data_IF_458865976619
#
_entry.id   IF_458865976619
#
_cell.length_a   1.000
_cell.length_b   1.000
_cell.length_c   1.000
_cell.angle_alpha   90.00
_cell.angle_beta   90.00
_cell.angle_gamma   90.00
#
_symmetry.space_group_name_H-M   'P 1'
#
loop_
_entity.id
_entity.type
_entity.pdbx_description
1 polymer ?
#
# COMPACT_ATOMS: atom_id res chain seq x y z
N UNK A 1 -30.84 2.20 0.76
CA UNK A 1 -31.17 1.32 -0.46
C UNK A 1 -30.08 2.80 -1.47
N UNK A 2 -29.08 2.03 -2.54
CA UNK A 2 -28.34 2.37 -3.76
C UNK A 2 -27.21 1.92 -2.65
N UNK A 3 -27.07 0.52 -2.65
CA UNK A 3 -25.76 -0.54 -3.10
C UNK A 3 -24.82 -0.23 -4.69
N UNK A 4 -24.20 0.17 -4.45
CA UNK A 4 -23.11 0.78 -5.88
C UNK A 4 -22.34 -0.51 -5.30
N UNK A 5 -21.82 -1.10 -4.99
CA UNK A 5 -20.97 -2.04 -5.05
C UNK A 5 -20.08 -1.99 -6.51
N UNK A 6 -19.09 -0.83 -6.56
CA UNK A 6 -17.78 -1.06 -7.85
C UNK A 6 -17.42 -2.54 -7.83
N UNK A 7 -17.64 -3.21 -8.66
CA UNK A 7 -17.06 -4.27 -8.89
C UNK A 7 -15.63 -3.99 -9.09
N UNK A 8 -14.38 -3.38 -8.85
CA UNK A 8 -13.09 -3.48 -8.95
C UNK A 8 -12.55 -5.08 -8.96
N UNK A 9 -12.19 -5.55 -9.81
CA UNK A 9 -12.12 -6.96 -10.77
C UNK A 9 -10.76 -7.37 -9.52
N UNK A 10 -11.14 -8.05 -8.70
CA UNK A 10 -10.44 -8.89 -8.34
C UNK A 10 -10.26 -10.20 -8.34
N UNK A 11 -9.38 -10.48 -9.31
CA UNK A 11 -9.43 -12.03 -9.98
C UNK A 11 -10.37 -12.80 -8.72
N UNK A 12 -11.18 -13.48 -9.66
CA UNK A 12 -12.02 -14.49 -8.82
C UNK A 12 -11.93 -15.74 -9.01
N UNK A 13 -10.40 -15.87 -8.21
CA UNK A 13 -9.35 -17.15 -8.13
C UNK A 13 -9.95 -17.69 -7.07
N UNK A 14 -10.75 -18.64 -7.22
CA UNK A 14 -10.80 -20.00 -5.91
C UNK A 14 -9.78 -20.04 -5.50
N UNK A 15 -9.12 -20.07 -4.26
CA UNK A 15 -7.39 -20.23 -3.33
C UNK A 15 -7.21 -21.65 -3.22
N UNK A 16 -6.38 -22.05 -4.04
CA UNK A 16 -5.97 -23.43 -3.50
C UNK A 16 -6.10 -24.00 -2.38
N UNK A 17 -6.73 -25.13 -2.39
CA UNK A 17 -6.50 -25.94 -0.78
C UNK A 17 -4.96 -25.83 -0.37
N UNK A 18 -3.80 -25.58 -0.63
CA UNK A 18 -2.52 -25.43 -0.55
C UNK A 18 -2.44 -23.97 0.42
N UNK A 19 -3.12 -23.31 -0.65
CA UNK A 19 -3.25 -21.75 -0.56
C UNK A 19 -3.53 -21.49 1.25
N UNK A 20 -4.59 -21.94 0.84
CA UNK A 20 -5.98 -21.83 2.60
C UNK A 20 -5.05 -22.60 3.62
N UNK A 21 -4.60 -23.94 3.15
CA UNK A 21 -4.48 -24.84 4.61
C UNK A 21 -3.01 -24.20 5.06
N UNK A 22 -1.59 -23.67 4.25
CA UNK A 22 -0.82 -22.93 4.56
C UNK A 22 -1.33 -21.89 5.28
N UNK A 23 -2.09 -20.85 4.44
CA UNK A 23 -2.67 -19.68 5.59
C UNK A 23 -2.98 -20.29 6.74
N UNK A 24 -3.63 -20.75 7.04
CA UNK A 24 -4.55 -21.29 8.44
C UNK A 24 -3.63 -21.65 9.78
N UNK A 25 -2.53 -22.82 9.03
CA UNK A 25 -1.26 -22.97 9.88
C UNK A 25 -0.34 -21.79 10.61
N UNK A 26 0.05 -21.45 9.50
CA UNK A 26 0.46 -19.63 9.46
C UNK A 26 0.06 -19.25 10.55
N UNK A 27 -1.15 -18.40 10.37
CA UNK A 27 -1.87 -17.78 10.94
C UNK A 27 -2.10 -18.27 12.35
N UNK A 28 -2.05 -19.72 12.73
CA UNK A 28 -2.40 -20.01 14.03
C UNK A 28 -1.41 -19.98 14.75
N UNK A 29 -0.17 -20.48 13.96
CA UNK A 29 1.03 -20.05 14.84
C UNK A 29 1.53 -19.07 15.06
N UNK A 30 1.47 -18.01 14.40
CA UNK A 30 1.69 -16.85 14.91
C UNK A 30 0.59 -16.73 16.36
N UNK A 31 -0.75 -16.30 16.12
CA UNK A 31 -1.68 -16.41 17.20
C UNK A 31 -1.62 -17.40 18.54
N UNK A 32 -0.76 -18.38 18.74
CA UNK A 32 -0.58 -18.92 19.16
C UNK A 32 0.98 -18.77 20.02
N UNK A 33 1.72 -18.02 19.54
CA UNK A 33 2.97 -17.22 19.92
C UNK A 33 2.90 -15.92 19.99
N UNK A 34 2.03 -14.98 19.79
CA UNK A 34 2.48 -13.68 19.75
C UNK A 34 2.15 -13.07 20.94
N UNK A 35 2.00 -13.78 22.01
CA UNK A 35 1.37 -13.24 23.64
C UNK A 35 2.05 -12.07 24.00
N UNK A 36 1.92 -10.88 23.58
CA UNK A 36 2.41 -9.64 23.99
C UNK A 36 4.06 -9.31 23.49
N UNK A 37 4.15 -10.17 22.98
CA UNK A 37 5.95 -10.84 22.68
C UNK A 37 6.56 -9.84 21.39
N UNK A 38 8.01 -9.51 21.21
CA UNK A 38 8.16 -8.37 20.12
C UNK A 38 8.42 -9.39 18.99
N UNK A 39 7.66 -8.93 17.64
CA UNK A 39 7.67 -9.83 16.52
C UNK A 39 8.93 -10.63 16.05
N UNK A 40 10.24 -9.83 16.51
CA UNK A 40 11.30 -10.62 16.09
C UNK A 40 11.51 -12.03 17.25
N UNK A 41 10.78 -11.81 18.47
CA UNK A 41 11.19 -12.67 19.66
C UNK A 41 10.14 -13.78 18.55
N UNK A 42 8.88 -13.31 18.33
CA UNK A 42 8.11 -14.55 17.86
C UNK A 42 8.43 -15.52 16.82
N UNK A 43 8.95 -14.55 15.44
CA UNK A 43 9.70 -15.01 14.31
C UNK A 43 11.07 -16.00 14.70
N UNK A 44 11.65 -15.82 16.03
CA UNK A 44 12.86 -16.86 15.96
C UNK A 44 12.49 -17.94 16.71
N UNK A 45 10.77 -17.81 17.67
CA UNK A 45 10.49 -18.87 18.02
C UNK A 45 10.11 -19.90 17.40
N UNK A 46 9.00 -19.50 16.21
CA UNK A 46 8.54 -20.04 15.14
C UNK A 46 9.77 -20.87 14.13
N UNK A 47 10.61 -20.11 13.92
CA UNK A 47 11.57 -20.41 13.30
C UNK A 47 12.34 -21.98 14.06
N UNK A 48 12.89 -21.67 15.24
CA UNK A 48 13.47 -22.74 16.14
C UNK A 48 12.60 -24.30 15.88
N UNK A 49 10.80 -23.67 16.70
CA UNK A 49 10.18 -25.02 16.09
C UNK A 49 10.05 -25.77 14.86
N UNK A 50 9.85 -24.97 13.98
CA UNK A 50 10.29 -25.87 12.83
C UNK A 50 11.61 -26.05 12.25
N UNK A 51 12.44 -25.38 12.96
CA UNK A 51 14.24 -26.45 12.37
C UNK A 51 13.68 -27.79 13.48
N UNK A 52 13.37 -27.82 14.36
CA UNK A 52 12.96 -28.82 15.55
C UNK A 52 12.14 -30.10 15.52
N UNK A 53 10.75 -29.76 14.28
CA UNK A 53 9.55 -30.54 14.10
C UNK A 53 10.62 -31.76 12.66
N UNK A 54 9.71 -32.79 12.97
CA UNK A 54 9.75 -33.76 11.86
C UNK A 54 9.13 -33.40 10.71
N UNK A 55 9.23 -32.45 9.77
CA UNK A 55 8.27 -32.48 8.75
C UNK A 55 8.94 -32.59 7.63
N UNK A 56 8.22 -33.19 6.47
CA UNK A 56 8.95 -32.91 5.29
C UNK A 56 9.79 -31.62 4.72
N UNK A 57 10.61 -31.94 3.90
CA UNK A 57 11.14 -30.14 3.75
C UNK A 57 10.28 -29.47 3.01
N UNK A 58 9.72 -29.99 1.78
CA UNK A 58 8.65 -29.32 1.43
C UNK A 58 7.44 -28.02 1.76
N UNK A 59 7.15 -29.09 3.03
CA UNK A 59 6.06 -28.92 4.12
C UNK A 59 6.84 -27.42 4.67
N UNK A 60 7.66 -27.80 5.32
CA UNK A 60 8.40 -26.75 6.36
C UNK A 60 9.08 -25.20 5.01
N UNK A 61 9.33 -25.50 4.03
CA UNK A 61 9.24 -24.67 2.92
C UNK A 61 8.31 -23.90 2.70
N UNK A 62 7.12 -24.37 2.58
CA UNK A 62 5.80 -23.68 2.25
C UNK A 62 5.08 -23.27 3.65
N UNK A 63 5.40 -23.53 4.50
CA UNK A 63 5.17 -22.86 5.73
C UNK A 63 5.95 -21.62 5.73
N UNK A 64 7.17 -21.51 5.89
CA UNK A 64 8.08 -20.65 5.97
C UNK A 64 7.37 -19.75 5.16
N UNK A 65 7.63 -19.56 3.91
CA UNK A 65 6.43 -19.01 2.72
C UNK A 65 5.55 -18.37 3.39
N UNK A 66 4.37 -18.93 4.10
CA UNK A 66 3.32 -18.22 4.36
C UNK A 66 3.54 -17.45 5.76
N UNK A 67 4.18 -17.89 6.40
CA UNK A 67 4.64 -17.29 7.65
C UNK A 67 5.42 -16.04 7.25
N UNK A 68 6.12 -16.12 6.34
CA UNK A 68 6.89 -14.96 6.06
C UNK A 68 5.56 -13.94 5.26
N UNK A 69 4.61 -13.88 4.71
CA UNK A 69 3.43 -13.40 4.64
C UNK A 69 3.20 -12.93 5.21
N UNK A 70 2.77 -13.36 6.11
CA UNK A 70 2.16 -13.21 7.61
C UNK A 70 2.73 -11.95 8.16
N UNK A 71 4.05 -12.40 8.80
CA UNK A 71 5.07 -11.30 9.75
C UNK A 71 5.41 -9.93 8.28
N UNK A 72 5.53 -10.30 7.20
CA UNK A 72 5.36 -8.83 6.18
C UNK A 72 4.22 -7.95 6.99
N UNK A 73 3.13 -8.56 6.60
CA UNK A 73 1.75 -7.63 6.71
C UNK A 73 1.98 -7.19 8.18
N UNK A 74 2.20 -7.78 9.13
CA UNK A 74 2.27 -7.49 10.48
C UNK A 74 3.17 -6.03 10.80
N UNK A 75 5.06 -6.28 10.21
CA UNK A 75 5.52 -5.11 9.88
C UNK A 75 5.16 -4.20 9.17
N UNK A 76 3.92 -4.11 7.94
CA UNK A 76 3.28 -2.97 7.64
C UNK A 76 2.04 -2.32 8.35
N UNK A 77 2.07 -3.17 9.05
CA UNK A 77 0.71 -2.50 9.99
C UNK A 77 1.10 -2.06 11.50
N UNK A 78 2.38 -2.18 11.99
CA UNK A 78 3.15 -1.94 12.73
C UNK A 78 3.64 -0.49 12.32
N UNK A 79 4.22 -0.14 11.49
CA UNK A 79 4.69 0.61 10.49
C UNK A 79 4.01 1.68 10.54
N UNK A 80 2.92 1.59 9.75
CA UNK A 80 1.48 2.19 9.22
C UNK A 80 0.77 2.93 11.37
N UNK A 81 0.60 2.20 11.86
CA UNK A 81 0.08 2.65 12.66
C UNK A 81 1.70 3.41 14.08
N UNK A 82 2.96 3.29 14.05
CA UNK A 82 3.79 3.61 14.70
C UNK A 82 3.44 5.10 14.02
N UNK A 83 3.30 5.73 13.35
CA UNK A 83 2.94 7.06 12.64
C UNK A 83 2.21 8.00 13.34
N UNK A 84 0.74 6.75 14.13
CA UNK A 84 0.20 7.91 14.36
C UNK A 84 0.58 8.52 16.00
N UNK A 85 1.87 7.82 16.68
CA UNK A 85 3.02 8.73 17.75
C UNK A 85 3.98 9.26 17.32
N UNK A 86 3.62 10.74 18.05
CA UNK A 86 5.38 11.43 17.25
C UNK A 86 6.58 10.88 18.27
N UNK A 87 7.26 10.46 17.35
CA UNK A 87 8.99 10.30 17.77
C UNK A 87 9.25 11.56 18.43
N UNK A 88 9.46 12.01 19.66
CA UNK A 88 10.18 13.02 20.37
C UNK A 88 11.18 13.18 19.73
N UNK A 89 11.66 13.91 19.04
CA UNK A 89 12.37 14.18 18.24
C UNK A 89 13.85 14.40 19.41
N UNK A 90 14.84 13.62 19.15
CA UNK A 90 16.09 13.85 20.99
C UNK A 90 16.05 15.16 20.61
N UNK A 91 15.91 16.16 21.48
CA UNK A 91 16.68 16.69 21.62
C UNK A 91 18.03 15.97 22.53
N UNK A 92 18.93 16.46 21.49
CA UNK A 92 20.20 15.92 21.46
C UNK A 92 21.31 16.87 22.30
N UNK A 93 20.48 17.77 23.31
CA UNK A 93 21.37 18.37 24.57
C UNK A 93 20.57 17.55 26.17
N UNK A 94 20.90 16.90 26.41
CA UNK A 94 20.71 16.74 27.31
C UNK A 94 20.91 14.98 27.99
N UNK A 95 22.41 15.03 28.71
CA UNK A 95 22.51 13.60 29.34
C UNK A 95 21.45 12.86 29.75
N UNK A 96 20.66 12.20 29.73
CA UNK A 96 20.05 10.79 30.21
C UNK A 96 19.39 9.76 29.40
N UNK A 97 20.22 9.08 28.67
CA UNK A 97 19.50 8.11 28.11
C UNK A 97 18.64 7.04 28.79
N UNK A 98 17.12 7.67 29.31
CA UNK A 98 16.47 6.65 29.63
C UNK A 98 16.14 6.24 28.17
N UNK A 99 16.76 5.09 28.02
CA UNK A 99 15.51 4.45 26.96
C UNK A 99 14.31 3.95 26.86
N UNK A 100 13.73 5.69 26.71
CA UNK A 100 11.84 4.82 26.89
C UNK A 100 11.87 4.50 25.58
N UNK A 101 10.98 2.94 25.93
CA UNK A 101 10.97 2.17 24.93
C UNK A 101 10.13 2.75 23.87
N UNK A 102 10.35 2.67 22.68
CA UNK A 102 9.85 3.71 21.40
C UNK A 102 7.90 3.17 21.70
N UNK A 103 7.42 4.42 21.10
CA UNK A 103 6.33 4.57 21.21
C UNK A 103 4.97 3.49 21.19
N UNK A 104 5.80 2.95 19.39
CA UNK A 104 5.17 1.78 19.16
C UNK A 104 5.61 0.36 19.51
N UNK A 105 5.99 0.38 20.47
CA UNK A 105 6.32 -0.95 20.76
C UNK A 105 5.10 -1.30 21.83
N UNK A 106 4.01 -0.39 22.05
CA UNK A 106 3.34 -0.68 22.82
C UNK A 106 2.01 -1.01 21.57
N UNK A 107 2.54 -1.26 20.47
CA UNK A 107 1.80 -1.88 19.46
C UNK A 107 1.57 -3.52 19.44
N UNK A 108 2.19 -4.11 19.88
CA UNK A 108 2.56 -5.37 20.14
C UNK A 108 1.18 -6.00 21.29
N UNK A 109 0.92 -4.84 21.90
CA UNK A 109 -0.27 -5.36 22.94
C UNK A 109 -1.49 -5.67 21.84
N UNK A 110 -1.73 -5.34 20.88
CA UNK A 110 -2.79 -5.44 20.26
C UNK A 110 -2.64 -6.86 18.88
N UNK A 111 -1.66 -7.20 19.10
CA UNK A 111 -1.69 -8.24 18.38
C UNK A 111 -2.68 -9.58 17.81
N UNK A 112 -3.06 -10.14 19.32
CA UNK A 112 -4.20 -10.54 19.67
C UNK A 112 -5.49 -10.26 19.29
N UNK A 113 -5.89 -8.99 18.98
CA UNK A 113 -6.97 -8.24 18.14
C UNK A 113 -6.88 -8.41 16.73
N UNK A 114 -5.94 -8.09 16.21
CA UNK A 114 -5.74 -8.38 14.49
C UNK A 114 -7.04 -9.31 13.94
N UNK A 115 -7.55 -8.93 13.04
CA UNK A 115 -8.86 -9.56 12.04
C UNK A 115 -7.52 -9.45 10.76
N UNK A 116 -7.70 -10.56 10.38
CA UNK A 116 -7.60 -11.16 8.69
C UNK A 116 -8.82 -11.04 8.02
N UNK A 117 -8.60 -10.42 6.81
CA UNK A 117 -9.38 -10.39 5.34
C UNK A 117 -9.00 -12.31 5.05
N UNK A 118 -10.34 -12.15 4.73
CA UNK A 118 -10.81 -13.61 4.29
C UNK A 118 -9.50 -13.84 2.92
N UNK A 119 -9.91 -15.41 2.95
CA UNK A 119 -8.92 -15.77 1.71
C UNK A 119 -7.34 -14.90 1.30
N UNK A 120 -6.72 -14.20 2.12
CA UNK A 120 -5.96 -13.12 1.71
C UNK A 120 -4.57 -13.22 3.55
N UNK A 121 -3.36 -13.30 3.22
CA UNK A 121 -2.37 -12.60 3.98
C UNK A 121 -2.55 -10.90 4.00
N UNK A 122 -3.43 -10.14 4.44
CA UNK A 122 -3.82 -8.84 5.00
C UNK A 122 -4.97 -9.14 5.80
N UNK A 123 -4.62 -7.69 6.21
CA UNK A 123 -5.14 -7.97 7.65
C UNK A 123 -6.56 -6.29 6.88
N UNK A 124 -7.91 -6.53 7.89
CA UNK A 124 -8.33 -5.86 7.53
C UNK A 124 -8.83 -4.62 8.38
N UNK A 125 -7.83 -3.83 8.55
CA UNK A 125 -7.52 -2.35 9.22
C UNK A 125 -8.41 -1.85 10.07
N UNK A 126 -9.53 -1.53 9.66
CA UNK A 126 -10.90 -0.73 9.70
C UNK A 126 -11.57 -2.02 10.90
N UNK A 127 -11.43 -3.18 10.67
CA UNK A 127 -12.22 -3.60 11.54
C UNK A 127 -11.40 -4.52 12.85
N UNK A 128 -9.91 -4.62 12.38
CA UNK A 128 -8.75 -4.49 13.11
C UNK A 128 -9.15 -3.26 14.57
N UNK A 129 -9.29 -1.77 13.93
CA UNK A 129 -9.42 -0.58 14.71
C UNK A 129 -10.21 -0.80 15.33
N UNK A 130 -11.32 -1.20 14.95
CA UNK A 130 -12.67 -1.23 15.99
C UNK A 130 -12.74 -2.50 16.96
N UNK A 131 -12.25 -3.51 16.54
CA UNK A 131 -12.18 -4.52 17.51
C UNK A 131 -11.00 -4.09 19.08
N UNK A 132 -9.63 -3.30 18.54
CA UNK A 132 -8.68 -2.42 19.28
C UNK A 132 -9.46 -1.82 20.31
N UNK A 133 -10.63 -0.80 19.74
CA UNK A 133 -11.18 0.55 20.52
C UNK A 133 -12.22 -0.67 21.16
N UNK A 134 -13.20 -1.28 20.77
CA UNK A 134 -13.85 -2.31 21.62
C UNK A 134 -13.54 -2.92 22.92
N UNK A 135 -12.00 -3.84 22.40
CA UNK A 135 -11.68 -4.80 23.42
C UNK A 135 -10.82 -4.16 24.40
N UNK A 136 -9.41 -3.56 23.81
CA UNK A 136 -8.35 -3.95 24.57
C UNK A 136 -8.25 -2.07 24.89
N UNK A 137 -8.86 -1.05 24.61
CA UNK A 137 -8.80 0.49 24.62
C UNK A 137 -10.18 1.08 25.28
N UNK A 138 -10.71 0.02 25.68
CA UNK A 138 -12.15 0.52 26.51
C UNK A 138 -11.85 1.40 27.86
N UNK A 139 -10.59 1.53 28.53
CA UNK A 139 -10.02 2.51 29.45
C UNK A 139 -9.19 3.50 29.23
N UNK A 140 -8.65 3.53 27.43
CA UNK A 140 -7.65 3.97 26.99
C UNK A 140 -8.08 5.26 26.35
N UNK A 141 -8.99 6.39 26.23
CA UNK A 141 -9.91 7.24 25.57
C UNK A 141 -8.69 7.85 24.61
N UNK A 142 -7.69 7.86 25.01
CA UNK A 142 -6.49 9.04 24.11
C UNK A 142 -6.24 7.63 22.46
N UNK A 143 -6.11 6.83 22.75
CA UNK A 143 -6.24 5.65 22.31
C UNK A 143 -7.19 5.56 20.94
N UNK A 144 -8.20 5.56 21.97
CA UNK A 144 -10.00 5.19 21.00
C UNK A 144 -9.59 6.24 20.21
N UNK A 145 -9.70 7.72 20.67
CA UNK A 145 -9.67 8.81 20.09
C UNK A 145 -8.49 8.92 18.37
N UNK A 146 -7.15 8.52 19.21
CA UNK A 146 -6.57 8.60 17.62
C UNK A 146 -6.70 7.23 16.42
N UNK A 147 -7.63 6.06 17.25
CA UNK A 147 -7.56 5.44 15.92
C UNK A 147 -9.02 5.85 15.34
N UNK A 148 -9.74 6.35 16.01
CA UNK A 148 -11.48 6.39 15.70
C UNK A 148 -10.74 8.19 14.85
N UNK A 149 -9.62 8.57 14.65
CA UNK A 149 -9.43 9.89 13.99
C UNK A 149 -8.33 8.83 12.67
N UNK A 150 -7.52 8.48 12.87
CA UNK A 150 -7.16 7.35 11.61
C UNK A 150 -7.94 6.97 10.88
N UNK A 151 -8.67 6.25 11.20
CA UNK A 151 -9.71 5.56 10.30
C UNK A 151 -11.01 6.22 10.37
N UNK A 152 -11.33 7.41 10.42
CA UNK A 152 -12.25 8.15 10.17
C UNK A 152 -13.79 7.91 10.64
N UNK A 153 -13.49 7.33 12.07
CA UNK A 153 -15.14 6.92 13.07
C UNK A 153 -16.18 7.32 13.44
N UNK A 154 -16.74 7.95 12.09
CA UNK A 154 -17.38 9.26 12.64
C UNK A 154 -18.52 8.99 13.75
N UNK A 155 -19.09 7.71 14.14
CA UNK A 155 -20.35 7.09 14.95
C UNK A 155 -19.16 7.48 16.57
N UNK A 156 -17.42 7.59 16.25
CA UNK A 156 -17.43 7.64 17.83
C UNK A 156 -16.47 9.24 17.71
N UNK A 157 -16.23 10.19 17.00
CA UNK A 157 -15.73 11.24 16.91
C UNK A 157 -17.04 12.33 16.96
N UNK A 158 -17.89 12.28 17.91
CA UNK A 158 -19.04 13.17 18.31
C UNK A 158 -18.76 13.31 19.89
N UNK A 159 -19.31 14.90 20.36
CA UNK A 159 -19.68 15.12 21.84
C UNK A 159 -19.61 14.26 22.67
N UNK A 160 -20.55 13.14 22.73
CA UNK A 160 -21.01 12.02 23.56
C UNK A 160 -19.91 10.79 23.80
N UNK A 161 -19.14 10.63 22.98
CA UNK A 161 -17.45 10.14 23.82
C UNK A 161 -16.57 11.11 23.67
N UNK A 162 -16.23 12.23 23.08
CA UNK A 162 -15.04 13.21 23.67
C UNK A 162 -15.79 14.62 23.67
N UNK A 163 -15.81 14.67 24.65
CA UNK A 163 -16.25 16.18 25.41
C UNK A 163 -15.58 17.32 25.01
N UNK A 164 -15.80 18.52 24.95
CA UNK A 164 -14.85 19.45 24.51
C UNK A 164 -13.75 19.68 25.77
N UNK A 165 -14.13 19.38 27.12
CA UNK A 165 -12.89 19.37 28.03
C UNK A 165 -11.75 18.44 27.62
N UNK A 166 -12.03 16.92 27.26
CA UNK A 166 -11.22 15.81 27.10
C UNK A 166 -10.76 16.29 25.46
N UNK A 167 -11.25 16.98 24.40
CA UNK A 167 -10.31 17.21 23.53
C UNK A 167 -9.95 18.34 23.41
N UNK A 168 -9.68 19.51 24.61
CA UNK A 168 -8.39 20.21 25.09
C UNK A 168 -7.35 19.10 25.66
N UNK A 169 -7.50 18.34 26.84
CA UNK A 169 -6.40 17.86 26.97
C UNK A 169 -5.96 16.98 26.53
N UNK A 170 -6.37 16.71 25.07
CA UNK A 170 -6.02 15.51 24.12
C UNK A 170 -4.98 16.80 22.94
N UNK A 171 -5.63 17.47 22.71
CA UNK A 171 -4.92 18.80 21.91
C UNK A 171 -3.85 19.00 22.41
N UNK A 172 -3.28 19.15 23.60
CA UNK A 172 -2.42 19.75 24.59
C UNK A 172 -1.15 18.97 24.66
N UNK A 173 -1.41 17.41 24.28
CA UNK A 173 -0.61 16.32 24.22
C UNK A 173 -0.07 15.87 22.68
N UNK A 174 -1.39 16.25 21.45
CA UNK A 174 -1.54 15.49 20.23
C UNK A 174 -1.32 16.78 19.52
N UNK A 175 -1.30 17.97 19.76
CA UNK A 175 -0.99 18.82 18.65
C UNK A 175 0.31 18.80 18.23
N UNK A 176 0.32 19.08 16.82
CA UNK A 176 1.57 19.61 16.29
C UNK A 176 1.68 17.78 15.08
N UNK A 177 0.60 16.99 15.40
CA UNK A 177 0.53 15.99 14.12
C UNK A 177 -0.23 16.16 13.74
N UNK A 178 -0.23 16.66 12.21
CA UNK A 178 -1.45 16.96 11.31
C UNK A 178 -2.57 16.08 11.33
N UNK A 179 -2.88 14.98 11.53
CA UNK A 179 -4.03 14.39 11.61
C UNK A 179 -4.82 14.80 13.05
N UNK A 180 -3.98 14.83 14.23
CA UNK A 180 -5.36 15.12 15.11
C UNK A 180 -5.23 16.78 15.61
N UNK A 181 -4.86 17.66 14.65
CA UNK A 181 -5.07 19.22 14.27
C UNK A 181 -5.96 19.53 13.33
N UNK A 182 -6.02 18.09 12.30
CA UNK A 182 -7.49 18.37 11.27
C UNK A 182 -8.62 18.08 12.19
N UNK A 183 -8.68 16.96 12.90
CA UNK A 183 -10.05 16.68 13.98
C UNK A 183 -10.20 17.48 14.73
N UNK A 184 -8.97 18.32 15.25
CA UNK A 184 -9.66 19.30 16.47
C UNK A 184 -10.05 20.69 16.13
N UNK A 185 -9.62 20.68 15.20
CA UNK A 185 -10.66 22.25 14.28
C UNK A 185 -12.18 21.61 13.74
N UNK A 186 -11.81 20.08 13.51
CA UNK A 186 -13.24 19.69 12.74
C UNK A 186 -14.23 19.86 13.96
N UNK A 187 -13.92 19.21 15.19
CA UNK A 187 -14.75 19.08 16.39
C UNK A 187 -14.71 20.04 17.56
N UNK A 188 -14.29 21.34 16.64
CA UNK A 188 -14.31 22.65 18.02
C UNK A 188 -16.02 23.12 17.82
N UNK A 189 -16.05 23.02 16.50
CA UNK A 189 -18.03 23.52 16.49
C UNK A 189 -18.48 22.98 15.39
N UNK A 190 -19.96 23.58 15.38
CA UNK A 190 -20.44 22.63 13.77
C UNK A 190 -20.19 23.18 12.60
N UNK A 191 -19.90 24.51 12.44
CA UNK A 191 -19.49 25.46 11.55
C UNK A 191 -18.26 25.50 11.07
N UNK A 192 -17.50 24.59 11.89
CA UNK A 192 -15.89 24.23 11.08
C UNK A 192 -15.74 23.53 10.08
N UNK A 193 -17.12 22.48 10.10
CA UNK A 193 -17.02 21.63 8.72
C UNK A 193 -17.28 22.40 7.07
N UNK A 194 -18.24 23.17 7.34
CA UNK A 194 -18.13 23.87 6.41
C UNK A 194 -17.02 25.16 5.69
N UNK A 195 -16.61 25.34 6.88
CA UNK A 195 -14.85 25.82 6.74
C UNK A 195 -14.03 25.59 6.53
N UNK A 196 -14.13 23.94 6.80
CA UNK A 196 -12.74 23.16 6.47
C UNK A 196 -12.47 22.82 4.98
N UNK A 197 -13.95 22.67 4.53
CA UNK A 197 -14.22 21.74 3.28
C UNK A 197 -14.69 22.98 1.87
N UNK A 198 -15.64 23.85 2.35
CA UNK A 198 -15.50 25.07 1.74
C UNK A 198 -15.23 26.30 1.21
N UNK A 199 -14.10 25.43 0.07
CA UNK A 199 -12.88 26.37 -0.31
C UNK A 199 -13.11 26.44 -2.11
N UNK A 200 -13.61 27.31 -2.99
CA UNK A 200 -13.53 27.39 -4.13
C UNK A 200 -12.15 27.94 -4.72
N UNK A 201 -11.23 27.77 -3.76
CA UNK A 201 -9.60 27.88 -4.15
C UNK A 201 -9.12 26.05 -4.50
N UNK A 202 -8.60 26.18 -5.29
CA UNK A 202 -7.59 24.97 -6.49
C UNK A 202 -7.09 24.37 -5.22
N UNK A 203 -6.09 25.13 -4.08
CA UNK A 203 -5.72 24.10 -3.09
C UNK A 203 -6.56 23.88 -2.02
N UNK A 204 -6.41 23.16 -1.09
CA UNK A 204 -7.58 23.64 -0.09
C UNK A 204 -6.70 23.78 1.44
N UNK A 205 -7.16 24.08 2.30
CA UNK A 205 -6.52 24.52 3.44
C UNK A 205 -5.15 23.53 4.03
N UNK A 206 -4.39 24.40 4.52
CA UNK A 206 -3.20 23.70 4.80
C UNK A 206 -3.77 22.60 5.88
N UNK A 207 -4.27 22.46 6.86
CA UNK A 207 -4.61 21.61 7.46
C UNK A 207 -5.52 20.28 7.00
N UNK A 208 -5.82 20.64 6.16
CA UNK A 208 -7.03 19.28 5.25
C UNK A 208 -5.90 18.92 4.23
N UNK A 209 -4.66 19.47 3.68
CA UNK A 209 -3.83 19.31 2.89
C UNK A 209 -3.09 18.13 3.62
N UNK A 210 -2.53 18.64 4.85
CA UNK A 210 -1.66 17.84 5.90
C UNK A 210 -2.18 16.62 5.93
N UNK A 211 -3.02 16.51 6.66
CA UNK A 211 -4.24 15.63 7.22
C UNK A 211 -4.25 14.57 5.90
N UNK A 212 -4.78 14.92 4.53
CA UNK A 212 -4.87 14.15 3.60
C UNK A 212 -3.63 13.22 2.68
N UNK A 213 -2.76 14.27 2.84
CA UNK A 213 -1.59 14.06 3.15
C UNK A 213 -0.90 12.67 3.48
N UNK A 214 -0.92 12.72 5.04
CA UNK A 214 -0.60 11.62 5.94
C UNK A 214 -1.67 10.66 5.35
N UNK A 215 -2.91 10.67 5.26
CA UNK A 215 -3.79 9.84 5.10
C UNK A 215 -3.36 8.23 3.93
N UNK A 216 -2.80 9.45 2.85
CA UNK A 216 -2.70 8.44 1.23
C UNK A 216 -0.83 8.20 1.53
N UNK A 217 0.03 9.00 2.54
CA UNK A 217 1.41 8.19 2.23
C UNK A 217 1.52 7.29 3.49
N UNK A 218 0.73 7.08 4.43
CA UNK A 218 0.25 6.01 5.50
C UNK A 218 -0.17 4.95 4.91
N UNK A 219 -1.16 5.31 3.70
CA UNK A 219 -2.13 4.38 3.79
C UNK A 219 -3.36 4.06 4.71
N UNK A 220 -4.10 5.41 5.25
CA UNK A 220 -5.29 5.20 6.09
C UNK A 220 -6.59 5.62 4.95
N UNK A 221 -6.89 4.58 4.45
CA UNK A 221 -7.96 4.30 3.37
C UNK A 221 -9.24 5.28 3.70
N UNK A 222 -9.55 4.74 5.25
CA UNK A 222 -10.75 5.27 5.43
C UNK A 222 -10.93 6.57 5.77
N UNK A 223 -9.82 7.16 6.02
CA UNK A 223 -9.44 8.71 5.96
C UNK A 223 -9.24 8.89 4.53
N UNK A 224 -8.80 8.49 3.51
CA UNK A 224 -8.13 8.77 1.98
C UNK A 224 -9.69 9.09 2.18
N UNK A 225 -10.73 7.89 1.56
CA UNK A 225 -11.95 8.07 1.14
C UNK A 225 -13.05 8.99 2.19
N UNK A 226 -13.40 9.32 3.49
CA UNK A 226 -13.85 10.66 3.87
C UNK A 226 -13.29 11.98 3.47
N UNK A 227 -12.10 12.22 3.55
CA UNK A 227 -11.52 13.63 2.78
C UNK A 227 -11.78 13.50 1.13
N UNK A 228 -11.88 12.75 0.54
CA UNK A 228 -11.64 12.80 -0.55
C UNK A 228 -13.14 12.88 -1.27
N UNK A 229 -14.34 12.45 -0.58
CA UNK A 229 -15.84 12.43 -0.68
C UNK A 229 -16.13 14.02 -0.30
N UNK A 230 -15.44 14.90 0.57
CA UNK A 230 -15.64 16.20 1.05
C UNK A 230 -15.02 17.25 0.83
N UNK A 231 -14.01 17.04 -0.59
CA UNK A 231 -13.26 17.86 -1.38
C UNK A 231 -13.57 18.27 -3.14
N UNK A 232 -13.35 19.04 -3.36
CA UNK A 232 -13.60 19.63 -4.64
C UNK A 232 -12.98 18.67 -5.88
N UNK A 233 -13.14 18.45 -7.31
CA UNK A 233 -12.63 17.61 -8.28
C UNK A 233 -11.07 18.35 -8.23
N UNK A 234 -11.00 19.80 -8.11
CA UNK A 234 -9.82 20.59 -8.76
C UNK A 234 -8.63 20.24 -7.67
N UNK A 235 -9.10 20.11 -6.31
CA UNK A 235 -8.36 19.94 -5.01
C UNK A 235 -7.73 18.12 -5.06
N UNK A 236 -9.00 17.33 -5.50
CA UNK A 236 -8.82 16.05 -5.37
C UNK A 236 -7.38 15.74 -6.40
N UNK A 237 -7.59 16.29 -7.55
CA UNK A 237 -6.18 16.10 -8.88
C UNK A 237 -5.13 17.15 -7.88
N UNK A 238 -5.20 18.18 -7.57
CA UNK A 238 -4.31 18.66 -6.83
C UNK A 238 -3.01 18.20 -6.36
N UNK A 239 -4.01 17.43 -5.15
CA UNK A 239 -2.89 16.77 -3.88
C UNK A 239 -3.06 15.51 -4.12
N UNK A 240 -4.03 14.74 -5.14
CA UNK A 240 -3.59 13.02 -5.55
C UNK A 240 -2.41 12.97 -6.67
N UNK A 241 -2.39 14.09 -7.10
CA UNK A 241 -1.21 14.18 -8.66
C UNK A 241 0.11 14.54 -8.05
N UNK A 242 0.15 15.52 -6.66
CA UNK A 242 1.23 15.31 -5.76
C UNK A 242 1.77 14.61 -5.15
N UNK A 243 0.68 13.85 -4.40
CA UNK A 243 1.53 12.52 -3.67
C UNK A 243 1.44 11.06 -4.28
N UNK A 244 1.07 11.44 -5.55
CA UNK A 244 1.08 10.04 -6.80
C UNK A 244 2.97 9.33 -6.91
N UNK A 245 3.29 10.33 -6.86
CA UNK A 245 5.05 10.03 -6.54
C UNK A 245 5.26 9.27 -5.98
N UNK A 246 4.68 9.55 -4.95
CA UNK A 246 5.43 8.90 -3.56
C UNK A 246 5.01 7.86 -3.14
N UNK A 247 3.69 7.62 -3.79
CA UNK A 247 2.75 6.64 -3.86
C UNK A 247 3.36 5.40 -4.51
N UNK A 248 3.29 5.61 -5.59
CA UNK A 248 3.79 4.41 -6.81
C UNK A 248 4.52 3.49 -6.54
N UNK A 249 5.55 3.69 -5.31
CA UNK A 249 6.88 3.09 -5.22
C UNK A 249 7.25 3.06 -3.45
N UNK A 250 6.49 3.76 -2.71
CA UNK A 250 6.46 3.83 -1.18
C UNK A 250 5.25 3.25 -0.91
N UNK A 251 4.32 3.07 -1.19
CA UNK A 251 3.14 2.48 -0.96
C UNK A 251 3.14 0.75 -0.74
N UNK A 252 3.10 0.60 0.72
CA UNK A 252 2.63 -0.67 0.94
C UNK A 252 1.51 -0.83 1.02
N UNK A 253 0.43 -0.13 0.97
CA UNK A 253 -1.28 0.18 1.25
C UNK A 253 -1.66 -0.20 -0.30
N UNK A 254 -2.05 -1.54 -0.84
CA UNK A 254 -2.40 -1.48 -2.20
C UNK A 254 -4.48 -1.02 -2.55
N UNK A 255 -4.80 -0.54 -1.42
CA UNK A 255 -6.18 -0.22 -1.13
C UNK A 255 -5.92 1.17 -1.64
N UNK A 256 -5.46 2.22 -0.49
CA UNK A 256 -4.94 3.30 -1.34
C UNK A 256 -4.79 3.59 -2.96
N UNK A 257 -3.47 2.92 -3.06
CA UNK A 257 -3.21 3.05 -4.42
C UNK A 257 -4.44 2.72 -5.87
N UNK A 258 -4.58 1.84 -5.73
CA UNK A 258 -5.88 1.15 -6.21
C UNK A 258 -7.11 2.43 -6.25
N UNK A 259 -7.56 2.82 -5.15
CA UNK A 259 -8.51 3.65 -4.95
C UNK A 259 -8.00 5.03 -5.42
N UNK A 260 -7.34 5.81 -5.53
CA UNK A 260 -6.35 7.07 -6.29
C UNK A 260 -6.13 6.53 -7.49
N UNK A 261 -5.69 5.47 -8.23
CA UNK A 261 -5.35 5.14 -9.35
C UNK A 261 -6.39 5.32 -9.99
N UNK A 262 -7.89 4.61 -9.82
CA UNK A 262 -9.04 4.78 -10.23
C UNK A 262 -9.29 6.09 -10.88
N UNK A 263 -9.39 6.74 -9.32
CA UNK A 263 -10.24 8.40 -9.43
C UNK A 263 -9.12 9.90 -10.12
N UNK A 264 -7.72 9.13 -10.00
CA UNK A 264 -7.06 10.39 -10.93
C UNK A 264 -7.20 9.89 -11.84
N UNK A 265 -7.44 8.91 -12.37
CA UNK A 265 -7.55 7.92 -13.73
C UNK A 265 -8.35 8.87 -14.30
N UNK A 266 -9.62 9.45 -13.36
CA UNK A 266 -11.21 9.66 -14.79
C UNK A 266 -11.06 11.19 -14.59
N UNK A 267 -10.23 11.92 -13.75
CA UNK A 267 -9.37 13.19 -13.83
C UNK A 267 -8.55 14.05 -14.38
N UNK A 268 -7.68 12.99 -14.90
CA UNK A 268 -6.24 13.32 -15.85
C UNK A 268 -5.31 11.92 -15.70
N UNK A 269 -5.97 10.84 -16.36
CA UNK A 269 -5.22 10.34 -17.40
C UNK A 269 -3.94 10.58 -17.79
N UNK A 270 -3.71 11.08 -18.61
CA UNK A 270 -2.76 11.80 -19.34
C UNK A 270 -1.37 12.03 -18.53
N UNK A 271 -2.00 12.85 -17.31
CA UNK A 271 -0.85 13.54 -16.59
C UNK A 271 -0.55 12.73 -15.28
N UNK A 272 -1.37 11.66 -14.77
CA UNK A 272 -1.02 10.40 -14.37
C UNK A 272 0.07 9.25 -15.03
N UNK A 273 -0.73 9.15 -16.08
CA UNK A 273 0.17 8.30 -17.25
C UNK A 273 2.05 9.03 -17.40
N UNK A 274 2.12 10.31 -17.46
CA UNK A 274 3.72 10.85 -17.49
C UNK A 274 4.08 10.82 -16.11
N UNK A 275 3.50 11.15 -14.73
CA UNK A 275 4.34 10.86 -13.58
C UNK A 275 4.55 9.29 -13.16
N UNK A 276 3.53 8.57 -13.54
CA UNK A 276 3.87 7.02 -13.56
C UNK A 276 4.95 6.34 -14.46
N UNK A 277 5.17 7.11 -15.14
CA UNK A 277 6.32 6.38 -16.56
C UNK A 277 7.31 7.01 -16.16
N UNK A 278 7.40 8.32 -15.81
CA UNK A 278 9.01 8.81 -15.45
C UNK A 278 9.87 8.05 -14.32
N UNK A 279 8.58 7.70 -13.58
CA UNK A 279 9.38 6.80 -11.49
C UNK A 279 9.51 5.55 -12.55
N UNK A 280 8.52 4.99 -13.48
CA UNK A 280 8.14 3.39 -13.70
C UNK A 280 9.66 3.23 -14.59
N UNK A 281 10.12 3.93 -15.62
CA UNK A 281 10.82 3.89 -16.37
C UNK A 281 12.34 4.40 -15.62
N UNK A 282 12.86 5.00 -14.74
CA UNK A 282 13.84 5.16 -13.73
C UNK A 282 14.04 3.73 -13.12
N UNK A 283 12.55 3.32 -12.61
CA UNK A 283 12.99 2.05 -11.61
C UNK A 283 13.44 0.97 -12.79
N UNK A 284 13.20 1.14 -14.30
CA UNK A 284 13.35 0.17 -14.93
C UNK A 284 15.03 0.19 -15.42
N UNK A 285 15.63 1.41 -15.62
CA UNK A 285 16.17 1.94 -16.32
C UNK A 285 17.72 1.40 -15.49
N UNK A 286 17.23 1.88 -13.87
CA UNK A 286 18.52 1.25 -12.77
C UNK A 286 18.56 -0.08 -12.61
N UNK A 287 16.97 -0.91 -13.17
CA UNK A 287 17.34 -2.87 -13.40
C UNK A 287 17.84 -2.65 -14.39
N UNK A 288 17.93 -1.95 -15.11
CA UNK A 288 18.68 -2.80 -16.57
C UNK A 288 19.86 -2.58 -16.56
N UNK A 289 20.80 -1.53 -15.97
CA UNK A 289 22.02 -0.97 -15.16
C UNK A 289 22.91 -1.55 -14.32
N UNK A 290 22.41 -2.53 -13.32
CA UNK A 290 23.15 -2.80 -12.36
C UNK A 290 23.11 -4.34 -12.55
N UNK A 291 24.59 -4.10 -11.93
CA UNK A 291 24.73 -5.91 -11.95
C UNK A 291 24.95 -6.70 -10.93
N UNK A 292 24.15 -6.15 -9.43
CA UNK A 292 23.94 -6.41 -8.25
C UNK A 292 22.20 -7.53 -8.69
N UNK A 293 22.44 -8.53 -8.34
CA UNK A 293 20.99 -9.19 -8.49
C UNK A 293 19.82 -9.24 -7.74
N UNK A 294 20.38 -9.10 -6.52
CA UNK A 294 19.19 -7.97 -5.36
C UNK A 294 18.61 -7.11 -5.90
N UNK A 295 19.26 -5.48 -6.19
CA UNK A 295 19.07 -4.95 -6.78
C UNK A 295 17.28 -4.62 -7.77
N UNK A 296 18.33 -5.90 -9.04
CA UNK A 296 17.20 -6.06 -10.44
C UNK A 296 16.33 -7.10 -10.00
N UNK A 297 16.54 -7.68 -8.72
CA UNK A 297 14.77 -8.63 -8.27
C UNK A 297 13.58 -7.57 -7.55
N UNK A 298 14.51 -6.39 -6.51
CA UNK A 298 13.91 -5.38 -5.90
C UNK A 298 12.88 -4.48 -6.92
N UNK A 299 14.18 -3.96 -8.04
CA UNK A 299 13.41 -3.04 -9.28
C UNK A 299 12.44 -4.19 -10.00
N UNK A 300 12.60 -5.84 -10.52
CA UNK A 300 11.31 -6.04 -10.59
C UNK A 300 10.24 -6.13 -9.89
N UNK A 301 10.51 -6.55 -8.61
CA UNK A 301 9.15 -6.68 -7.90
C UNK A 301 7.97 -5.24 -7.78
N UNK A 302 9.27 -4.14 -7.54
CA UNK A 302 8.33 -2.67 -7.88
C UNK A 302 7.54 -2.37 -8.99
N UNK A 303 8.17 -3.12 -10.37
CA UNK A 303 7.37 -3.23 -11.53
C UNK A 303 6.47 -3.55 -11.45
N UNK A 304 6.36 -5.26 -11.41
CA UNK A 304 5.10 -5.73 -10.60
C UNK A 304 4.29 -5.50 -10.00
N UNK A 305 4.93 -5.30 -9.15
CA UNK A 305 3.50 -4.49 -7.64
C UNK A 305 2.60 -3.28 -8.51
N UNK A 306 3.49 -2.53 -9.27
CA UNK A 306 2.86 -0.90 -10.04
C UNK A 306 1.93 -1.93 -10.89
N UNK A 307 2.30 -2.86 -11.64
CA UNK A 307 1.19 -3.18 -12.88
C UNK A 307 0.20 -3.83 -12.63
N UNK A 308 0.09 -4.69 -11.50
CA UNK A 308 -0.81 -5.48 -10.68
C UNK A 308 -1.72 -4.61 -9.99
N UNK A 309 -1.47 -3.64 -9.79
CA UNK A 309 -2.26 -2.27 -8.46
C UNK A 309 -2.89 -0.85 -8.68
N UNK A 310 -2.10 -1.01 -10.40
CA UNK A 310 -2.71 0.05 -11.28
C UNK A 310 -3.78 -0.03 -12.31
N UNK A 311 -5.21 0.75 -12.34
CA UNK A 311 -5.80 0.51 -13.20
C UNK A 311 -5.76 0.11 -14.29
N UNK A 312 -6.69 -0.87 -15.37
CA UNK A 312 -6.60 -1.05 -17.25
C UNK A 312 -6.04 0.25 -17.93
N UNK A 313 -6.98 1.71 -17.67
CA UNK A 313 -6.30 2.36 -18.33
C UNK A 313 -4.92 2.95 -18.43
N UNK A 314 -4.62 3.29 -16.88
CA UNK A 314 -3.29 3.63 -16.68
C UNK A 314 -2.07 2.57 -17.16
N UNK A 315 -2.44 1.28 -17.17
CA UNK A 315 -1.39 0.08 -17.92
C UNK A 315 -1.10 0.74 -18.98
N UNK A 316 -1.93 0.33 -19.61
CA UNK A 316 -2.06 0.72 -21.46
C UNK A 316 -1.32 2.03 -21.58
N UNK A 317 -1.75 2.93 -20.95
CA UNK A 317 -1.51 4.08 -21.37
C UNK A 317 0.34 4.17 -21.15
N UNK A 318 0.36 3.52 -19.77
CA UNK A 318 2.09 3.81 -19.56
C UNK A 318 3.02 2.40 -20.57
N UNK A 319 1.96 2.02 -20.74
CA UNK A 319 3.01 0.41 -21.88
C UNK A 319 3.23 0.89 -22.93
N UNK A 320 2.63 2.02 -23.32
CA UNK A 320 2.36 2.42 -24.99
C UNK A 320 3.26 3.62 -25.07
N UNK A 321 3.48 4.33 -23.58
CA UNK A 321 4.95 5.49 -23.36
C UNK A 321 5.97 5.37 -24.64
N UNK A 322 5.95 6.86 -25.03
CA UNK A 322 7.29 6.60 -25.61
C UNK A 322 7.59 5.62 -27.08
N UNK A 323 6.38 4.91 -27.63
CA UNK A 323 6.59 3.90 -28.98
C UNK A 323 7.30 2.70 -28.12
N UNK A 324 6.10 2.40 -26.76
CA UNK A 324 6.38 0.92 -26.34
C UNK A 324 8.23 1.00 -25.88
N UNK A 325 8.45 2.30 -25.57
CA UNK A 325 9.94 1.76 -24.70
C UNK A 325 10.49 1.04 -24.07
N UNK A 326 9.68 1.32 -23.46
CA UNK A 326 9.71 0.36 -22.20
C UNK A 326 10.07 -1.24 -22.16
N UNK A 327 9.22 -2.04 -22.96
CA UNK A 327 8.99 -3.15 -23.74
C UNK A 327 10.51 -3.52 -24.60
N UNK A 328 10.48 -2.34 -25.95
CA UNK A 328 11.66 -2.68 -26.75
C UNK A 328 12.97 -2.08 -25.43
N UNK A 329 13.59 -1.94 -24.33
CA UNK A 329 14.20 -1.30 -24.05
C UNK A 329 14.76 -3.02 -23.13
N UNK A 330 13.73 -3.34 -22.77
CA UNK A 330 13.79 -5.01 -22.27
C UNK A 330 14.15 -6.37 -23.09
N UNK A 331 13.69 -5.66 -24.35
CA UNK A 331 13.76 -6.74 -25.15
C UNK A 331 15.55 -6.82 -25.97
N UNK A 332 15.83 -5.31 -26.04
CA UNK A 332 17.52 -4.80 -26.06
C UNK A 332 17.95 -5.07 -25.37
N UNK A 333 18.06 -5.06 -24.37
CA UNK A 333 18.91 -6.01 -22.80
C UNK A 333 18.84 -6.84 -22.49
N UNK A 334 18.08 -7.81 -23.76
CA UNK A 334 18.06 -9.26 -23.17
C UNK A 334 17.14 -9.60 -21.45
N UNK A 335 16.39 -8.67 -21.36
CA UNK A 335 15.69 -8.81 -20.00
C UNK A 335 14.25 -9.62 -20.18
N UNK A 336 15.05 -10.75 -20.60
CA UNK A 336 13.44 -11.61 -20.89
C UNK A 336 12.23 -12.31 -19.90
N UNK A 337 12.70 -11.99 -18.53
CA UNK A 337 11.79 -11.86 -17.10
C UNK A 337 10.89 -10.43 -17.32
N UNK A 338 11.34 -9.37 -17.42
CA UNK A 338 11.01 -7.97 -17.53
C UNK A 338 9.91 -8.13 -19.05
N UNK A 339 10.61 -8.29 -19.68
CA UNK A 339 9.85 -8.76 -21.41
C UNK A 339 8.20 -9.41 -21.13
N UNK A 340 8.63 -10.33 -20.88
CA UNK A 340 7.39 -11.62 -20.22
C UNK A 340 6.82 -10.84 -19.33
N UNK A 341 7.09 -10.11 -18.04
CA UNK A 341 5.75 -9.46 -17.71
C UNK A 341 5.29 -8.40 -18.06
N UNK A 342 6.19 -7.37 -19.06
CA UNK A 342 5.24 -5.97 -19.54
C UNK A 342 4.17 -6.97 -20.85
N UNK A 343 4.44 -7.59 -21.82
CA UNK A 343 3.35 -8.45 -22.36
C UNK A 343 2.32 -9.15 -21.70
N UNK A 344 2.07 -9.27 -20.74
CA UNK A 344 1.16 -9.90 -20.12
C UNK A 344 -0.16 -9.08 -19.56
N UNK A 345 0.42 -7.46 -19.42
CA UNK A 345 -0.65 -6.73 -19.24
C UNK A 345 -0.68 -5.76 -20.52
N UNK A 346 -0.53 -6.11 -22.01
CA UNK A 346 -0.92 -4.95 -23.05
C UNK A 346 -1.74 -6.05 -23.31
N UNK A 347 -3.06 -5.09 -23.65
CA UNK A 347 -4.17 -5.54 -25.10
C UNK A 347 -3.74 -5.68 -26.09
N UNK A 348 -4.55 -6.81 -26.87
CA UNK A 348 -4.09 -7.35 -28.21
C UNK A 348 -3.82 -6.79 -29.03
N UNK A 349 -4.53 -5.25 -29.33
CA UNK A 349 -4.28 -4.19 -30.01
C UNK A 349 -2.42 -3.85 -30.11
N UNK A 350 -2.41 -3.31 -28.63
CA UNK A 350 -1.18 -2.81 -28.08
C UNK A 350 -0.25 -4.16 -28.43
N UNK A 351 -0.06 -5.71 -28.43
CA UNK A 351 0.58 -6.38 -28.56
C UNK A 351 0.65 -6.43 -30.75
N UNK A 352 0.09 -6.14 -30.87
CA UNK A 352 0.14 -6.21 -32.76
C UNK A 352 1.02 -5.38 -33.06
N UNK A 353 1.02 -3.49 -32.39
CA UNK A 353 1.98 -2.73 -32.19
C UNK A 353 3.03 -2.70 -31.93
N UNK A 354 3.42 -3.43 -30.80
CA UNK A 354 4.68 -3.51 -30.19
C UNK A 354 5.47 -4.48 -31.17
N UNK A 355 4.97 -5.63 -31.98
CA UNK A 355 5.45 -6.88 -32.43
C UNK A 355 5.88 -5.94 -33.58
N UNK A 356 5.50 -4.79 -33.76
CA UNK A 356 6.12 -4.06 -35.32
C UNK A 356 7.68 -3.55 -34.89
N UNK A 357 7.33 -3.35 -33.85
CA UNK A 357 8.52 -2.43 -33.17
C UNK A 357 10.02 -3.39 -33.03
N UNK A 358 9.51 -4.46 -32.52
CA UNK A 358 10.10 -5.80 -31.95
C UNK A 358 11.10 -6.21 -33.36
N UNK A 359 10.23 -6.25 -34.16
CA UNK A 359 10.68 -7.04 -35.63
C UNK A 359 11.17 -6.14 -36.31
N UNK A 360 11.65 -4.69 -36.30
CA UNK A 360 12.41 -3.55 -36.96
C UNK A 360 13.45 -3.86 -36.17
N UNK A 361 13.82 -4.42 -34.78
CA UNK A 361 14.82 -4.32 -33.99
C UNK A 361 15.21 -5.62 -34.13
N UNK A 362 14.69 -6.62 -34.04
CA UNK A 362 15.47 -8.14 -34.57
C UNK A 362 16.06 -8.33 -36.16
N UNK A 363 15.67 -7.28 -37.24
CA UNK A 363 15.75 -7.27 -38.16
C UNK A 363 17.23 -6.77 -38.47
N UNK A 364 17.61 -6.09 -37.51
CA UNK A 364 18.92 -5.52 -37.53
C UNK A 364 19.49 -6.67 -36.30
N UNK A 365 19.36 -6.79 -35.62
CA UNK A 365 20.34 -7.11 -34.39
C UNK A 365 19.82 -9.07 -34.31
N UNK A 366 20.04 -10.12 -35.32
CA UNK A 366 19.55 -11.36 -35.48
C UNK A 366 20.59 -12.27 -34.29
N UNK A 367 20.42 -12.13 -32.58
CA UNK A 367 20.64 -13.07 -32.11
C UNK A 367 20.01 -14.32 -31.42
N UNK A 368 20.10 -14.88 -30.95
CA UNK A 368 19.61 -16.11 -30.31
C UNK A 368 18.87 -15.80 -28.85
N UNK A 369 18.88 -14.92 -28.64
CA UNK A 369 18.22 -14.42 -27.26
C UNK A 369 17.01 -13.99 -27.94
N UNK A 370 17.79 -12.74 -28.90
CA UNK A 370 16.16 -12.13 -29.82
C UNK A 370 15.55 -12.97 -30.36
N UNK A 371 15.30 -14.36 -30.78
CA UNK A 371 14.63 -15.29 -30.97
C UNK A 371 13.92 -15.99 -29.94
N UNK A 372 14.54 -16.41 -28.99
CA UNK A 372 14.15 -17.08 -27.73
C UNK A 372 12.40 -15.94 -27.56
N UNK A 373 12.88 -14.48 -27.49
CA UNK A 373 11.97 -13.30 -26.94
C UNK A 373 10.70 -12.95 -27.91
N UNK A 374 10.95 -13.01 -29.32
CA UNK A 374 10.42 -13.08 -30.32
C UNK A 374 9.00 -14.57 -29.96
N UNK A 375 9.78 -15.58 -29.63
CA UNK A 375 8.92 -16.75 -29.49
C UNK A 375 7.73 -16.18 -28.49
N UNK A 376 7.97 -15.37 -27.22
CA UNK A 376 7.24 -15.82 -26.36
C UNK A 376 6.14 -14.44 -26.46
N UNK A 377 6.81 -12.86 -27.19
CA UNK A 377 5.73 -12.48 -27.82
C UNK A 377 4.71 -13.42 -28.52
N UNK A 378 4.93 -14.09 -29.95
CA UNK A 378 4.57 -14.86 -30.83
C UNK A 378 3.52 -15.58 -29.90
N UNK A 379 3.96 -16.23 -28.97
CA UNK A 379 3.28 -17.43 -28.31
C UNK A 379 1.93 -16.25 -27.37
N UNK A 380 2.39 -15.27 -26.80
CA UNK A 380 1.53 -14.61 -26.01
C UNK A 380 0.15 -13.94 -27.49
N UNK A 381 0.31 -13.75 -28.14
CA UNK A 381 -0.39 -13.26 -28.98
C UNK A 381 -1.57 -14.45 -29.63
N UNK A 382 -1.06 -15.61 -29.58
CA UNK A 382 -1.59 -16.72 -30.18
C UNK A 382 -2.89 -17.08 -28.72
N UNK A 383 -2.10 -16.97 -27.42
CA UNK A 383 -3.07 -17.42 -26.02
C UNK A 383 -4.20 -15.82 -25.54
N UNK A 384 -4.06 -15.14 -26.79
CA UNK A 384 -5.41 -13.68 -26.13
C UNK A 384 -6.19 -13.86 -27.69
N UNK A 385 -5.82 -13.98 -28.87
CA UNK A 385 -6.66 -14.72 -30.03
C UNK A 385 -7.63 -15.52 -29.87
#
# INVERSE_FOLDING_TARGET
MDDDISIACCSSEVPSLKFISTRCIALALFQTNVHWRKLDEVIQIIQNWLCKTNLPALIKKQLQSGLHDVYREIERWNEKHAKLFDEEEKNETGQILRQRVHRSNHLRLFYGSIIWKYNKYAIDDQKTALMIIRKDCADWPQMQFQLACAYAIHHLLNERNFDRIRLKAFAKKLSGHCLYDFWFTLLENTHAWGKMFSSDNLAPQQTLSLAFQFAIVHGYFELVTFIWNNITDPQREFIGLLQWRKICFKAKDREVLHFLCERLCTINATGLARITWNTFYQTLQSSLQEDSIGFREDGMHKLAFLLENTCPRLRSAMLSMENFRAITDAFVYNQSELFALFLNYLEPEQLQLTREYIDRIYDRKKSETSRKELRILLRRQQTLA
#
